data_IF_327885687845
#
_entry.id   IF_327885687845
#
_cell.length_a   1.000
_cell.length_b   1.000
_cell.length_c   1.000
_cell.angle_alpha   90.00
_cell.angle_beta   90.00
_cell.angle_gamma   90.00
#
_symmetry.space_group_name_H-M   'P 1'
#
loop_
_entity.id
_entity.type
_entity.pdbx_description
1 polymer ?
#
# COMPACT_ATOMS: atom_id res chain seq x y z
N UNK A 1 0.49 -7.27 15.10
CA UNK A 1 0.78 -5.81 14.59
C UNK A 1 1.30 -5.61 14.04
N UNK A 2 0.88 -4.56 13.00
CA UNK A 2 2.23 -4.15 11.62
C UNK A 2 2.21 -2.91 12.01
N UNK A 3 3.40 -2.19 11.63
CA UNK A 3 3.54 -0.39 11.40
C UNK A 3 4.34 -0.65 10.16
N UNK A 4 3.86 0.77 9.66
CA UNK A 4 4.09 1.12 8.05
C UNK A 4 5.83 2.28 8.61
N UNK A 5 6.85 1.58 7.75
CA UNK A 5 7.81 2.06 8.09
C UNK A 5 8.02 3.43 7.06
N UNK A 6 8.02 3.03 5.66
CA UNK A 6 8.08 3.84 4.61
C UNK A 6 6.71 3.81 3.58
N UNK A 7 6.83 4.58 2.77
CA UNK A 7 5.38 4.73 1.99
C UNK A 7 5.36 5.60 0.79
N UNK A 8 5.84 5.32 -0.69
CA UNK A 8 5.97 6.25 -1.66
C UNK A 8 4.60 5.76 -2.66
N UNK A 9 4.57 7.52 -3.06
CA UNK A 9 3.42 7.36 -4.21
C UNK A 9 3.99 8.23 -5.38
N UNK A 10 4.26 7.45 -6.60
CA UNK A 10 4.65 8.05 -7.94
C UNK A 10 4.05 7.95 -8.83
N UNK A 11 3.75 8.65 -9.93
CA UNK A 11 3.07 8.36 -11.22
C UNK A 11 3.86 7.23 -12.05
N UNK A 12 3.46 6.48 -12.66
CA UNK A 12 3.88 5.28 -13.53
C UNK A 12 4.43 6.18 -14.69
N UNK A 13 5.65 6.21 -15.16
CA UNK A 13 6.09 7.24 -15.85
C UNK A 13 5.51 6.77 -17.99
N UNK A 14 5.09 5.30 -17.79
CA UNK A 14 4.53 4.79 -18.98
C UNK A 14 3.24 4.49 -19.09
N UNK A 15 2.60 4.29 -17.77
CA UNK A 15 0.97 4.48 -17.40
C UNK A 15 0.50 5.70 -17.43
N UNK A 16 -0.01 6.70 -18.58
CA UNK A 16 -1.49 7.60 -17.55
C UNK A 16 -2.25 7.13 -16.81
N UNK A 17 -2.77 7.89 -15.47
CA UNK A 17 -3.45 7.78 -14.36
C UNK A 17 -3.37 6.37 -13.71
N UNK A 18 -1.89 6.19 -13.96
CA UNK A 18 -1.90 4.89 -13.30
C UNK A 18 -0.56 5.60 -11.79
N UNK A 19 -1.11 5.63 -10.81
CA UNK A 19 0.18 5.48 -9.27
C UNK A 19 0.83 3.97 -9.25
N UNK A 20 1.83 4.08 -9.70
CA UNK A 20 2.97 3.38 -8.10
C UNK A 20 2.74 3.26 -7.15
N UNK A 21 2.97 2.61 -6.38
CA UNK A 21 2.93 2.34 -4.69
C UNK A 21 3.62 1.69 -3.99
N UNK A 22 4.61 2.07 -2.98
CA UNK A 22 5.55 1.10 -2.56
C UNK A 22 5.12 1.42 -1.14
N UNK A 23 4.92 0.22 -0.18
CA UNK A 23 5.31 0.50 1.26
C UNK A 23 5.99 -0.76 1.89
N UNK A 24 6.59 -0.20 2.79
CA UNK A 24 7.53 -0.90 3.93
C UNK A 24 7.12 -1.56 5.02
N UNK A 25 6.78 -2.73 5.57
CA UNK A 25 5.95 -2.76 6.83
C UNK A 25 6.32 -3.78 7.61
N UNK A 26 6.50 -3.65 8.90
CA UNK A 26 7.36 -4.12 10.09
C UNK A 26 6.36 -5.26 10.25
N UNK A 27 6.63 -6.39 11.47
CA UNK A 27 5.79 -7.07 12.34
C UNK A 27 6.27 -6.86 13.89
N UNK A 28 5.89 -6.21 14.58
CA UNK A 28 5.90 -5.78 15.77
C UNK A 28 5.18 -6.38 16.51
N UNK A 29 4.70 -7.63 16.05
CA UNK A 29 4.23 -8.57 17.58
C UNK A 29 5.32 -9.45 17.36
N UNK A 30 5.07 -10.20 18.98
CA UNK A 30 5.85 -11.32 18.97
C UNK A 30 5.72 -12.30 18.39
N UNK A 31 5.27 -12.60 17.52
CA UNK A 31 5.22 -14.02 16.82
C UNK A 31 4.77 -13.46 15.06
N UNK A 32 5.34 -14.69 14.32
CA UNK A 32 5.10 -14.52 12.87
C UNK A 32 3.87 -14.13 12.53
N UNK A 33 3.43 -13.09 11.32
CA UNK A 33 1.89 -12.95 10.98
C UNK A 33 2.10 -13.47 9.59
N UNK A 34 1.00 -13.64 8.87
CA UNK A 34 1.00 -13.59 7.68
C UNK A 34 1.10 -11.90 6.88
N UNK A 35 1.56 -11.94 5.55
CA UNK A 35 1.24 -10.12 4.93
C UNK A 35 0.03 -9.80 5.31
N UNK A 36 0.12 -8.35 5.49
CA UNK A 36 -1.16 -7.70 5.75
C UNK A 36 -2.15 -7.56 4.56
N UNK A 37 -3.15 -7.27 4.50
CA UNK A 37 -4.09 -6.26 3.19
C UNK A 37 -3.58 -4.83 3.66
N UNK A 38 -3.54 -3.76 2.44
CA UNK A 38 -2.77 -2.50 2.43
C UNK A 38 -3.65 -1.81 1.80
N UNK A 39 -5.08 -0.91 2.96
CA UNK A 39 -5.83 -0.67 2.18
C UNK A 39 -5.37 0.89 1.65
N UNK A 40 -5.42 1.26 0.62
CA UNK A 40 -5.03 2.49 0.06
C UNK A 40 -5.96 3.69 -0.30
N UNK A 41 -6.38 4.64 0.51
CA UNK A 41 -7.31 5.85 -0.11
C UNK A 41 -6.48 6.75 -0.54
N UNK A 42 -7.68 7.66 -1.63
CA UNK A 42 -7.05 8.74 -2.45
C UNK A 42 -8.34 9.89 -2.21
N UNK A 43 -7.88 11.05 -2.02
CA UNK A 43 -8.78 12.02 -1.35
C UNK A 43 -8.12 13.35 -2.46
N UNK A 44 -9.56 13.80 -2.95
CA UNK A 44 -9.24 15.90 -3.53
C UNK A 44 -8.68 16.57 -2.11
N UNK A 45 -8.57 17.57 -3.21
CA UNK A 45 -8.07 18.69 -2.24
C UNK A 45 -8.75 19.48 -1.63
N UNK A 46 -10.36 18.94 -1.07
CA UNK A 46 -11.51 19.00 -0.10
C UNK A 46 -11.10 18.01 0.82
N UNK A 47 -10.44 17.00 0.58
CA UNK A 47 -10.56 15.66 1.48
C UNK A 47 -11.60 14.94 1.39
N UNK A 48 -12.13 14.54 0.09
CA UNK A 48 -13.35 13.85 -0.15
C UNK A 48 -12.97 12.42 -0.64
N UNK A 49 -12.68 11.45 -0.17
CA UNK A 49 -12.33 10.12 -0.33
C UNK A 49 -12.61 9.70 -2.43
N UNK A 50 -12.18 10.04 -2.92
CA UNK A 50 -12.76 9.79 -4.41
C UNK A 50 -12.07 8.40 -5.30
N UNK A 51 -11.15 7.80 -4.02
CA UNK A 51 -10.93 5.81 -4.61
C UNK A 51 -10.71 5.69 -3.41
N UNK A 52 -10.87 4.34 -3.26
CA UNK A 52 -9.97 2.84 -2.36
C UNK A 52 -9.63 1.89 -3.14
N UNK A 53 -8.56 1.35 -2.42
CA UNK A 53 -8.72 -0.14 -2.91
C UNK A 53 -7.74 -1.24 -1.51
N UNK A 54 -8.63 -2.21 -1.68
CA UNK A 54 -8.01 -3.14 -0.85
C UNK A 54 -6.78 -3.92 -1.61
N UNK A 55 -5.38 -4.17 -0.99
CA UNK A 55 -4.31 -4.96 -1.80
C UNK A 55 -4.44 -5.96 -0.65
N UNK A 56 -4.68 -7.20 -1.81
CA UNK A 56 -4.09 -8.71 -0.62
C UNK A 56 -2.43 -8.99 -1.41
N UNK A 57 -2.03 -9.71 -0.35
CA UNK A 57 -1.18 -10.20 -0.64
C UNK A 57 -0.98 -10.65 -2.11
N UNK A 58 -1.37 -11.08 -2.63
CA UNK A 58 -1.83 -11.94 -4.38
C UNK A 58 -1.30 -11.06 -4.93
N UNK A 59 -1.82 -9.45 -4.73
CA UNK A 59 -1.92 -8.32 -5.64
C UNK A 59 -0.45 -7.62 -5.13
N UNK A 60 0.57 -8.33 -4.69
CA UNK A 60 2.04 -8.07 -4.39
C UNK A 60 2.76 -8.21 -5.80
N UNK A 61 3.61 -6.87 -6.23
CA UNK A 61 4.64 -6.98 -7.44
C UNK A 61 5.36 -7.95 -6.97
N UNK A 62 5.64 -8.58 -5.98
CA UNK A 62 6.46 -9.56 -5.95
C UNK A 62 5.79 -11.09 -5.16
N UNK A 63 5.62 -12.21 -4.40
CA UNK A 63 5.61 -12.91 -3.90
C UNK A 63 5.99 -12.97 -2.89
N UNK A 64 5.18 -12.35 -1.33
CA UNK A 64 5.36 -12.40 -0.36
C UNK A 64 4.97 -14.01 0.37
N UNK A 65 5.17 -15.06 0.01
CA UNK A 65 4.41 -15.95 0.07
C UNK A 65 4.72 -16.40 1.94
N UNK A 66 5.84 -16.02 2.47
CA UNK A 66 5.97 -16.28 3.86
C UNK A 66 5.42 -15.91 5.00
N UNK A 67 5.32 -15.79 6.19
CA UNK A 67 5.03 -15.02 7.18
C UNK A 67 6.25 -14.33 7.69
N UNK A 68 5.65 -13.39 8.04
CA UNK A 68 7.07 -12.05 8.67
C UNK A 68 7.02 -12.30 9.79
N UNK A 69 8.97 -12.74 10.25
CA UNK A 69 9.28 -12.63 11.80
C UNK A 69 8.71 -11.27 12.36
N UNK A 70 8.72 -11.72 13.76
CA UNK A 70 9.04 -10.39 14.83
C UNK A 70 10.13 -9.83 13.96
N UNK A 71 9.87 -8.73 14.57
CA UNK A 71 10.73 -7.70 13.96
C UNK A 71 10.96 -6.88 12.38
N UNK A 72 11.04 -8.52 11.57
CA UNK A 72 11.09 -8.10 10.23
C UNK A 72 10.17 -7.43 9.31
N UNK A 73 10.80 -7.04 8.23
CA UNK A 73 10.39 -6.01 7.61
C UNK A 73 9.81 -6.73 6.17
N UNK A 74 8.95 -6.39 5.40
CA UNK A 74 8.64 -6.95 3.96
C UNK A 74 8.59 -5.33 2.84
N UNK A 75 8.81 -5.43 2.20
CA UNK A 75 8.79 -3.90 0.87
C UNK A 75 7.10 -4.99 0.38
N UNK A 76 6.45 -3.38 -0.44
CA UNK A 76 5.40 -4.39 -0.71
C UNK A 76 5.30 -3.27 -2.43
N UNK A 77 4.70 -3.22 -3.04
CA UNK A 77 4.75 -2.71 -4.43
C UNK A 77 3.67 -3.24 -5.32
N UNK A 78 2.85 -2.12 -5.31
CA UNK A 78 1.55 -2.35 -6.34
C UNK A 78 1.20 -1.55 -6.84
N UNK A 79 0.50 -1.33 -7.72
CA UNK A 79 -0.41 -0.40 -9.05
C UNK A 79 -1.75 -0.25 -8.67
N UNK A 80 -1.82 1.33 -8.23
CA UNK A 80 -3.93 1.62 -8.65
C UNK A 80 -3.73 2.67 -9.78
N UNK A 81 -5.13 2.80 -10.43
CA UNK A 81 -5.61 3.83 -11.22
C UNK A 81 -5.99 4.77 -10.53
N UNK A 82 -5.63 5.66 -10.89
CA UNK A 82 -5.70 7.33 -9.82
C UNK A 82 -7.42 7.78 -10.75
N UNK A 83 -8.12 7.89 -9.62
CA UNK A 83 -9.86 8.55 -10.08
C UNK A 83 -9.36 10.50 -11.00
N UNK A 84 -10.26 10.35 -12.12
CA UNK A 84 -10.44 12.04 -12.64
C UNK A 84 -10.91 12.77 -11.30
N UNK A 85 -10.41 13.77 -11.39
CA UNK A 85 -10.59 14.53 -10.95
C UNK A 85 -9.71 15.39 -9.81
N UNK A 86 -8.38 14.72 -9.59
CA UNK A 86 -7.32 15.26 -9.11
C UNK A 86 -7.06 14.43 -7.82
N UNK A 87 -5.82 13.91 -7.33
CA UNK A 87 -5.92 13.27 -6.15
C UNK A 87 -4.89 14.20 -5.46
N UNK A 88 -5.04 15.00 -4.50
CA UNK A 88 -4.26 15.63 -3.41
C UNK A 88 -3.53 14.88 -2.25
N UNK A 89 -3.96 13.52 -1.75
CA UNK A 89 -3.77 12.96 -0.70
C UNK A 89 -3.98 11.75 -0.86
N UNK A 90 -2.97 10.74 -0.35
CA UNK A 90 -2.81 9.37 -0.02
C UNK A 90 -3.08 9.00 1.10
N UNK A 91 -4.03 8.07 1.50
CA UNK A 91 -4.06 7.49 3.57
C UNK A 91 -3.46 5.72 3.17
N UNK A 92 -3.18 5.42 3.95
CA UNK A 92 -2.54 3.93 4.18
C UNK A 92 -2.71 3.05 5.51
N UNK A 93 -3.50 2.05 5.36
CA UNK A 93 -4.25 1.22 6.53
C UNK A 93 -3.96 -0.29 6.20
N UNK A 94 -2.95 -0.67 7.77
CA UNK A 94 -2.78 -2.07 7.32
C UNK A 94 -4.00 -3.06 8.12
N UNK A 95 -4.37 -4.38 7.95
CA UNK A 95 -5.57 -5.05 8.10
C UNK A 95 -4.61 -6.58 7.96
#
# INVERSE_FOLDING_TARGET
>A
AFAMTARGVRPDPTRRGVLHVTATVRNDARWPQAPPVVVISLSDVDGRVVGARAVTPADYGHRTAVAIAPGDSVDIAFDVREPAGGVESFDFQLQ
#
